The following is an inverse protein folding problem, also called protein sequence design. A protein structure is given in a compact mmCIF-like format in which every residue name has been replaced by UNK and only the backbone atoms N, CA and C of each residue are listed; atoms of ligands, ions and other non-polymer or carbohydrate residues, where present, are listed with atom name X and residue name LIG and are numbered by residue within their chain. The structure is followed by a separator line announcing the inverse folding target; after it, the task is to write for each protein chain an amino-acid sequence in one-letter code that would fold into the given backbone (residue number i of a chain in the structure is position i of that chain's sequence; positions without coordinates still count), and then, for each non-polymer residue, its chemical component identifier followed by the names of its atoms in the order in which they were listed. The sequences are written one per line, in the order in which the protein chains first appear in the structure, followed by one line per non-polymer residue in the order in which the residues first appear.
data_IF_781225804052
#
_entry.id   IF_781225804052
#
_cell.length_a   1.000
_cell.length_b   1.000
_cell.length_c   1.000
_cell.angle_alpha   90.00
_cell.angle_beta   90.00
_cell.angle_gamma   90.00
#
_symmetry.space_group_name_H-M   'P 1'
#
loop_
_entity.id
_entity.type
_entity.pdbx_description
1 polymer ?
#
# COMPACT_ATOMS: atom_id res chain seq x y z
N UNK A 1 18.28 -1.46 1.65
CA UNK A 1 18.42 -0.93 0.56
C UNK A 1 19.28 0.11 0.48
N UNK A 2 20.98 0.61 -0.06
CA UNK A 2 21.47 1.28 -0.14
C UNK A 2 21.24 2.38 0.13
N UNK A 3 21.41 3.38 1.15
CA UNK A 3 20.78 4.52 1.27
C UNK A 3 21.48 5.68 0.03
N UNK A 4 22.50 5.22 -0.49
CA UNK A 4 22.62 5.90 -1.58
C UNK A 4 22.04 6.37 -2.98
N UNK A 5 21.25 4.97 -2.93
CA UNK A 5 20.20 4.31 -3.84
C UNK A 5 18.62 5.20 -3.70
N UNK A 6 18.44 5.37 -2.05
CA UNK A 6 16.92 5.92 -1.99
C UNK A 6 16.22 6.81 -2.76
N UNK A 7 17.31 7.74 -3.57
CA UNK A 7 17.02 8.93 -4.33
C UNK A 7 17.06 8.57 -6.08
N UNK A 8 17.11 7.53 -6.45
CA UNK A 8 17.58 6.77 -7.20
C UNK A 8 16.13 6.64 -8.35
N UNK A 9 15.98 7.00 -9.34
CA UNK A 9 15.03 6.80 -10.83
C UNK A 9 15.74 6.21 -11.36
N UNK A 10 14.92 4.71 -12.12
CA UNK A 10 15.72 4.34 -12.94
C UNK A 10 15.28 4.71 -14.60
N UNK A 11 14.77 5.47 -14.43
CA UNK A 11 14.22 6.78 -15.60
C UNK A 11 13.97 8.05 -15.35
N UNK A 12 14.02 8.96 -16.92
CA UNK A 12 13.30 10.00 -16.21
C UNK A 12 12.02 9.92 -16.05
N UNK A 13 11.11 10.86 -15.28
CA UNK A 13 9.74 10.73 -14.98
C UNK A 13 9.15 9.73 -14.18
N UNK A 14 10.19 8.73 -13.91
CA UNK A 14 10.39 7.50 -13.34
C UNK A 14 10.22 7.91 -11.33
N UNK A 15 9.32 6.95 -10.42
CA UNK A 15 9.48 6.87 -8.94
C UNK A 15 10.72 7.18 -8.66
N UNK A 16 11.48 7.90 -7.51
CA UNK A 16 12.63 7.18 -6.69
C UNK A 16 11.79 6.40 -5.85
N UNK A 17 13.36 5.51 -5.40
CA UNK A 17 12.71 4.38 -4.59
C UNK A 17 12.41 4.88 -3.27
N UNK A 18 12.69 6.43 -2.78
CA UNK A 18 12.39 6.67 -1.73
C UNK A 18 10.37 7.25 -2.05
N UNK A 19 10.16 7.87 -3.32
CA UNK A 19 8.78 7.54 -3.14
C UNK A 19 7.93 6.57 -3.79
N UNK A 20 8.84 5.56 -4.55
CA UNK A 20 8.13 3.88 -3.97
C UNK A 20 7.62 3.60 -3.09
N UNK A 21 8.41 3.48 -2.04
CA UNK A 21 8.54 3.18 -0.51
C UNK A 21 7.49 3.86 -0.16
N UNK A 22 7.22 5.20 -0.07
CA UNK A 22 6.01 6.11 0.26
C UNK A 22 4.66 5.48 -0.36
N UNK A 23 4.45 5.50 -1.83
CA UNK A 23 3.40 4.61 -2.21
C UNK A 23 3.19 3.53 -2.04
N UNK A 24 4.15 2.53 -1.13
CA UNK A 24 3.78 1.40 -0.55
C UNK A 24 2.93 1.23 0.70
N UNK A 25 3.72 2.43 1.32
CA UNK A 25 2.97 2.68 2.58
C UNK A 25 1.57 3.26 2.09
N UNK A 26 1.48 4.00 1.68
CA UNK A 26 0.16 4.74 1.32
C UNK A 26 -0.98 3.93 0.90
N UNK A 27 -0.62 2.93 0.07
CA UNK A 27 -1.46 2.09 -0.82
C UNK A 27 -1.97 0.91 0.27
N UNK A 28 -1.39 0.43 1.45
CA UNK A 28 -1.36 -0.60 2.18
C UNK A 28 -2.41 0.09 3.42
N UNK A 29 -1.92 1.27 3.76
CA UNK A 29 -3.36 1.94 4.52
C UNK A 29 -4.45 2.11 3.79
N UNK A 30 -4.41 2.56 2.44
CA UNK A 30 -5.60 2.51 1.71
C UNK A 30 -6.46 1.23 1.67
N UNK A 31 -5.52 0.01 1.69
CA UNK A 31 -6.69 -1.25 1.10
C UNK A 31 -7.05 -1.52 2.89
N UNK A 32 -6.28 -1.29 3.90
CA UNK A 32 -6.56 -1.82 5.12
C UNK A 32 -7.83 -1.16 5.45
N UNK A 33 -7.99 0.25 5.04
CA UNK A 33 -8.84 0.89 5.69
C UNK A 33 -10.61 0.23 5.04
N UNK A 34 -9.99 0.14 3.58
CA UNK A 34 -11.36 -0.58 2.32
C UNK A 34 -11.84 -1.80 3.39
N UNK A 35 -10.67 -2.62 3.53
CA UNK A 35 -10.87 -3.96 4.96
C UNK A 35 -11.45 -3.67 5.69
N UNK A 36 -11.02 -3.09 6.58
CA UNK A 36 -11.98 -2.09 7.78
C UNK A 36 -12.90 -1.99 7.83
N UNK A 37 -13.68 -0.80 6.27
CA UNK A 37 -15.16 -0.57 6.41
C UNK A 37 -15.86 -1.71 5.66
N UNK A 38 -15.46 -2.55 5.08
CA UNK A 38 -15.69 -3.98 4.31
C UNK A 38 -16.25 -4.60 5.20
N UNK A 39 -15.02 -5.23 6.07
CA UNK A 39 -15.79 -6.13 6.83
C UNK A 39 -16.83 -5.54 8.55
N UNK A 40 -17.06 -4.12 8.56
CA UNK A 40 -18.07 -3.52 9.51
C UNK A 40 -19.65 -3.07 8.42
N UNK A 41 -19.37 -3.46 7.10
CA UNK A 41 -20.49 -3.66 6.40
C UNK A 41 -20.96 -2.66 5.88
N UNK A 42 -19.57 -1.35 5.32
CA UNK A 42 -20.29 -0.42 4.88
C UNK A 42 -20.47 -0.63 3.29
N UNK A 43 -21.74 0.17 3.37
CA UNK A 43 -22.68 0.15 1.73
C UNK A 43 -22.20 0.95 0.97
N UNK A 44 -21.49 2.16 1.03
CA UNK A 44 -21.51 3.30 0.56
C UNK A 44 -19.92 2.52 -0.47
N UNK A 45 -20.67 3.01 -1.71
CA UNK A 45 -18.96 2.56 -2.25
C UNK A 45 -18.03 3.75 -2.54
N UNK A 46 -16.43 2.54 -2.02
CA UNK A 46 -15.50 3.62 -1.71
C UNK A 46 -14.59 3.81 -3.00
N UNK A 47 -14.09 5.41 -3.21
CA UNK A 47 -13.93 6.10 -3.93
C UNK A 47 -12.68 5.06 -4.79
N UNK A 48 -11.66 5.53 -5.85
CA UNK A 48 -10.58 5.15 -6.41
C UNK A 48 -9.68 6.08 -6.17
N UNK A 49 -8.47 5.95 -6.18
CA UNK A 49 -7.59 7.32 -6.00
C UNK A 49 -6.25 7.40 -6.64
N UNK A 50 -5.70 8.67 -7.17
CA UNK A 50 -4.76 8.55 -8.49
C UNK A 50 -3.50 8.46 -7.75
N UNK A 51 -2.59 7.39 -7.85
CA UNK A 51 -1.87 6.95 -7.05
C UNK A 51 -0.43 8.38 -7.24
N UNK A 52 -0.65 8.51 -8.51
CA UNK A 52 0.39 9.75 -9.24
C UNK A 52 0.11 10.97 -8.47
N UNK A 53 -1.46 11.35 -8.38
CA UNK A 53 -1.14 12.71 -7.55
C UNK A 53 -0.75 12.16 -6.07
N UNK A 54 -1.18 11.28 -5.91
CA UNK A 54 -1.03 10.86 -4.50
C UNK A 54 0.77 10.53 -3.99
N UNK A 55 1.47 10.24 -4.89
CA UNK A 55 2.77 10.21 -4.73
C UNK A 55 3.75 11.64 -5.16
N UNK A 56 3.13 12.81 -5.74
CA UNK A 56 3.29 13.98 -5.84
C UNK A 56 2.92 14.93 -4.41
N UNK A 57 1.84 14.55 -3.85
CA UNK A 57 1.61 15.27 -2.78
C UNK A 57 1.68 14.49 -1.57
N UNK A 58 2.75 13.84 -1.65
CA UNK A 58 3.36 12.84 -0.41
C UNK A 58 4.93 13.41 -0.17
N UNK A 59 5.21 14.52 -0.87
CA UNK A 59 6.42 15.45 -0.73
C UNK A 59 7.03 14.53 0.21
N UNK A 60 7.64 12.86 -0.34
CA UNK A 60 8.40 12.15 0.01
C UNK A 60 10.02 12.69 0.00
N UNK A 61 10.67 12.96 -0.56
CA UNK A 61 11.51 13.81 -0.78
C UNK A 61 12.32 14.19 0.59
N UNK A 62 11.22 15.03 1.32
CA UNK A 62 11.40 15.79 2.41
C UNK A 62 11.25 14.83 3.79
N UNK A 63 11.23 13.24 3.54
CA UNK A 63 11.08 12.91 4.39
C UNK A 63 12.25 11.81 4.95
N UNK A 64 12.59 11.29 6.43
CA UNK A 64 13.85 11.18 6.73
C UNK A 64 12.91 9.33 6.54
N UNK A 65 14.38 8.78 5.64
CA UNK A 65 14.58 7.51 5.22
C UNK A 65 13.97 6.40 6.54
N UNK A 66 14.85 6.86 8.00
CA UNK A 66 14.53 5.87 8.88
C UNK A 66 13.21 6.04 9.48
N UNK A 67 12.99 7.19 9.70
CA UNK A 67 11.30 7.12 9.96
C UNK A 67 10.40 6.48 9.19
N UNK A 68 10.66 6.21 7.76
CA UNK A 68 9.83 5.64 6.62
C UNK A 68 9.86 3.94 7.03
N UNK A 69 11.38 3.48 7.53
CA UNK A 69 11.32 2.25 7.78
C UNK A 69 10.68 1.46 8.78
N UNK A 70 10.31 2.78 9.99
CA UNK A 70 10.03 2.90 11.09
C UNK A 70 8.54 2.68 11.09
N UNK A 71 7.94 3.17 9.80
CA UNK A 71 6.35 3.41 9.45
C UNK A 71 6.03 2.19 9.10
N UNK A 72 6.26 2.07 7.73
CA UNK A 72 6.36 0.87 7.08
C UNK A 72 5.82 -0.77 8.04
N UNK A 73 6.81 -0.54 9.43
CA UNK A 73 6.97 -1.83 9.90
C UNK A 73 5.50 -1.63 10.96
N UNK A 74 5.23 -0.22 10.95
CA UNK A 74 3.79 0.20 12.56
C UNK A 74 2.72 -0.31 11.11
N UNK A 75 2.89 0.08 10.22
CA UNK A 75 1.53 0.06 9.03
C UNK A 75 1.44 -1.88 9.12
N UNK A 76 2.64 -2.46 8.77
CA UNK A 76 2.40 -4.01 8.54
C UNK A 76 1.98 -4.72 9.49
N UNK A 77 2.43 -4.32 11.27
CA UNK A 77 1.74 -4.70 11.78
C UNK A 77 0.60 -4.46 12.23
N UNK A 78 0.22 -3.11 12.35
CA UNK A 78 -1.34 -2.93 12.15
C UNK A 78 -2.12 -3.89 11.07
N UNK A 79 -1.60 -3.92 10.31
CA UNK A 79 -2.94 -4.47 9.27
C UNK A 79 -2.79 -6.08 9.63
N UNK A 80 -1.59 -6.15 10.05
CA UNK A 80 -1.60 -8.07 10.52
C UNK A 80 -2.36 -8.29 11.48
N UNK A 81 -2.77 -7.43 12.55
CA UNK A 81 -3.25 -7.46 13.43
C UNK A 81 -4.94 -7.24 13.15
N UNK A 82 -4.77 -6.45 12.57
CA UNK A 82 -6.42 -6.02 11.82
C UNK A 82 -7.11 -7.30 11.24
N UNK A 83 -6.32 -7.91 10.45
CA UNK A 83 -6.41 -9.14 9.05
C UNK A 83 -6.65 -10.05 10.39
N UNK A 84 -6.15 -10.81 11.51
CA UNK A 84 -5.96 -11.51 12.73
C UNK A 84 -7.28 -11.50 13.35
N UNK A 85 -8.04 -10.13 13.15
CA UNK A 85 -9.21 -10.03 14.06
C UNK A 85 -10.73 -10.47 13.43
N UNK A 86 -10.21 -10.95 11.85
CA UNK A 86 -11.09 -10.93 11.25
C UNK A 86 -12.37 -12.26 11.34
N UNK A 87 -13.36 -12.20 11.47
CA UNK A 87 -14.43 -13.77 11.43
C UNK A 87 -13.98 -13.68 9.95
N UNK A 88 -14.33 -15.53 10.05
CA UNK A 88 -14.53 -15.81 8.65
C UNK A 88 -15.37 -15.51 7.85
N UNK A 89 -16.95 -15.01 8.89
CA UNK A 89 -17.65 -14.43 8.12
C UNK A 89 -17.43 -13.08 7.65
N UNK A 90 -17.00 -12.24 7.66
CA UNK A 90 -15.78 -10.87 8.00
C UNK A 90 -15.36 -10.93 6.67
N UNK A 91 -14.04 -12.01 6.75
CA UNK A 91 -13.19 -12.06 5.32
C UNK A 91 -13.89 -12.56 3.95
N UNK A 92 -15.42 -12.62 4.05
CA UNK A 92 -16.48 -13.20 3.19
C UNK A 92 -16.83 -12.37 2.74
N UNK A 93 -17.15 -10.77 3.48
CA UNK A 93 -17.65 -10.01 3.36
C UNK A 93 -17.50 -8.71 1.98
N UNK A 94 -18.44 -8.71 1.10
CA UNK A 94 -18.07 -8.28 -0.03
C UNK A 94 -18.82 -6.58 -0.01
N UNK A 95 -17.85 -5.65 -0.54
CA UNK A 95 -18.51 -3.98 -0.97
C UNK A 95 -17.84 -3.89 -1.98
N UNK A 96 -17.83 -2.40 -2.28
CA UNK A 96 -17.07 -1.82 -3.69
C UNK A 96 -16.04 -0.50 -3.57
N UNK A 97 -15.16 -1.09 -4.22
CA UNK A 97 -14.14 0.15 -3.91
C UNK A 97 -14.04 0.09 -5.50
N UNK A 98 -13.19 1.38 -5.93
CA UNK A 98 -13.12 1.51 -7.19
C UNK A 98 -13.82 0.92 -8.37
N UNK A 99 -14.99 1.14 -7.86
CA UNK A 99 -16.16 1.15 -9.01
C UNK A 99 -16.38 -0.83 -9.42
N UNK A 100 -15.28 -1.60 -8.67
CA UNK A 100 -15.13 -2.79 -8.79
C UNK A 100 -15.98 -3.65 -6.87
N UNK A 101 -16.57 -4.60 -7.37
CA UNK A 101 -16.91 -5.64 -6.23
C UNK A 101 -15.53 -6.37 -5.54
N UNK A 102 -15.27 -6.20 -4.63
CA UNK A 102 -14.34 -6.76 -3.65
C UNK A 102 -15.22 -7.16 -2.27
N UNK A 103 -13.97 -8.56 -2.08
CA UNK A 103 -14.20 -9.01 -0.81
C UNK A 103 -13.50 -8.77 0.58
N UNK A 104 -13.47 -8.91 1.95
CA UNK A 104 -12.52 -8.79 2.51
C UNK A 104 -10.75 -9.40 2.14
N UNK A 105 -10.77 -10.81 2.09
CA UNK A 105 -10.02 -11.70 1.80
C UNK A 105 -9.00 -11.80 0.76
N UNK A 106 -10.00 -11.04 -0.26
CA UNK A 106 -9.07 -10.29 -1.67
C UNK A 106 -8.68 -9.41 -1.12
N UNK A 107 -8.65 -8.05 -0.46
CA UNK A 107 -7.76 -7.01 -0.46
C UNK A 107 -6.51 -7.28 0.70
N UNK A 108 -7.01 -8.25 1.37
CA UNK A 108 -5.54 -8.95 2.20
C UNK A 108 -4.72 -9.49 1.07
N UNK A 109 -5.20 -10.76 -0.24
CA UNK A 109 -4.26 -11.05 -1.19
C UNK A 109 -3.73 -9.67 -1.68
N UNK A 110 -4.33 -8.62 -2.40
CA UNK A 110 -3.83 -7.63 -2.99
C UNK A 110 -2.97 -6.75 -2.11
N UNK A 111 -2.69 -6.75 -0.97
CA UNK A 111 -1.67 -6.19 -0.15
C UNK A 111 -0.92 -6.43 -0.14
N UNK A 112 -1.00 -8.02 -0.03
CA UNK A 112 0.31 -8.85 0.23
C UNK A 112 0.86 -8.50 -1.58
N UNK A 113 0.19 -9.11 -2.40
CA UNK A 113 0.87 -8.93 -3.73
C UNK A 113 1.13 -7.44 -4.27
N UNK A 114 0.70 -6.14 -3.73
CA UNK A 114 1.58 -5.22 -4.05
C UNK A 114 2.90 -4.98 -3.87
N UNK A 115 3.02 -5.35 -2.51
CA UNK A 115 4.44 -5.84 -1.80
C UNK A 115 5.23 -5.88 -2.85
N UNK A 116 5.17 -7.33 -2.92
CA UNK A 116 5.52 -8.19 -3.75
C UNK A 116 5.82 -7.94 -5.49
N UNK A 117 4.70 -6.90 -5.59
CA UNK A 117 5.03 -6.10 -7.23
C UNK A 117 6.21 -5.38 -6.76
N UNK A 118 5.99 -4.29 -5.98
CA UNK A 118 6.91 -3.71 -5.92
C UNK A 118 8.71 -4.09 -5.64
N UNK A 119 8.30 -4.96 -4.78
CA UNK A 119 10.12 -6.05 -4.61
C UNK A 119 9.96 -6.62 -5.71
N UNK A 120 9.78 -6.83 -6.54
CA UNK A 120 10.42 -7.26 -7.86
C UNK A 120 11.24 -6.20 -9.15
N UNK A 121 9.93 -5.13 -8.78
CA UNK A 121 10.48 -3.94 -9.53
C UNK A 121 11.90 -3.29 -8.77
N UNK A 122 12.23 -3.72 -7.75
CA UNK A 122 13.05 -3.06 -6.95
C UNK A 122 14.25 -3.84 -7.56
N UNK A 123 14.21 -5.41 -7.68
CA UNK A 123 14.90 -6.04 -8.35
C UNK A 123 15.35 -5.96 -9.79
N UNK A 124 14.11 -5.75 -10.52
CA UNK A 124 14.80 -5.81 -12.02
C UNK A 124 14.78 -4.44 -12.48
N UNK A 125 14.53 -3.51 -11.92
CA UNK A 125 14.59 -1.42 -12.72
C UNK A 125 15.65 -0.95 -11.65
N UNK A 126 15.46 -0.91 -10.74
CA UNK A 126 17.07 -0.19 -9.42
C UNK A 126 18.42 -0.91 -9.46
N UNK A 127 17.92 -2.11 -9.70
CA UNK A 127 19.33 -3.30 -9.74
C UNK A 127 19.74 -3.29 -7.70
N UNK A 128 18.80 -4.19 -6.70
CA UNK A 128 18.76 -3.68 -5.70
C UNK A 128 18.56 -5.48 -5.20
#
# INVERSE_FOLDING_TARGET
IPLEKINYAYAPGKWTIKQMFQHVIDTERIFAYRALAISRKEKTPIPGFDENEYANNATAANRNWKDMLVEWRVVRQSTNLLFASFTDDQMKSLGTASDNPISVNALGFIIFGHALHHLHILKERYSI
#
